data_IF_535636331552
#
_entry.id   IF_535636331552
#
_cell.length_a   1.000
_cell.length_b   1.000
_cell.length_c   1.000
_cell.angle_alpha   90.00
_cell.angle_beta   90.00
_cell.angle_gamma   90.00
#
_symmetry.space_group_name_H-M   'P 1'
#
loop_
_entity.id
_entity.type
_entity.pdbx_description
1 polymer ?
#
# COMPACT_ATOMS: atom_id res chain seq x y z
N UNK A 1 -5.73 -5.30 31.97
CA UNK A 1 -6.41 -6.57 33.00
C UNK A 1 -5.90 -6.75 34.24
N UNK A 2 -4.65 -7.54 34.08
CA UNK A 2 -3.85 -8.71 35.12
C UNK A 2 -3.68 -6.60 36.33
N UNK A 3 -3.11 -6.15 36.14
CA UNK A 3 -2.77 -4.70 37.29
C UNK A 3 -3.86 -4.65 37.86
N UNK A 4 -5.35 -4.24 36.44
CA UNK A 4 -6.59 -3.83 37.32
C UNK A 4 -7.19 -4.73 38.42
N UNK A 5 -6.99 -6.08 38.26
CA UNK A 5 -7.41 -7.35 38.99
C UNK A 5 -6.44 -7.68 40.13
N UNK A 6 -5.79 -6.70 39.88
CA UNK A 6 -4.81 -7.41 41.10
C UNK A 6 -3.91 -8.85 41.39
N UNK A 7 -3.87 -9.60 40.17
CA UNK A 7 -3.70 -10.93 39.63
C UNK A 7 -1.98 -10.73 39.60
N UNK A 8 -1.43 -11.56 40.22
CA UNK A 8 0.37 -11.80 38.95
C UNK A 8 0.48 -12.36 37.65
N UNK A 9 1.15 -11.62 36.96
CA UNK A 9 0.70 -12.45 35.32
C UNK A 9 2.22 -12.30 35.44
N UNK A 10 2.61 -14.27 34.42
CA UNK A 10 3.97 -14.20 33.73
C UNK A 10 3.52 -14.28 32.43
N UNK A 11 4.78 -13.27 31.71
CA UNK A 11 4.73 -12.94 30.78
C UNK A 11 5.88 -13.74 30.25
N UNK A 12 5.94 -14.57 29.05
CA UNK A 12 7.56 -14.91 28.26
C UNK A 12 7.00 -14.35 26.57
N UNK A 13 8.03 -15.11 26.11
CA UNK A 13 8.16 -14.44 24.51
C UNK A 13 9.50 -15.41 24.23
N UNK A 14 9.32 -16.07 22.74
CA UNK A 14 10.38 -16.75 22.12
C UNK A 14 10.63 -15.82 20.73
N UNK A 15 11.95 -16.17 20.02
CA UNK A 15 12.23 -15.92 18.86
C UNK A 15 13.48 -16.39 18.58
N UNK A 16 12.99 -17.48 17.49
CA UNK A 16 14.03 -18.47 16.93
C UNK A 16 14.85 -19.46 18.76
N UNK A 17 15.94 -19.68 18.80
CA UNK A 17 17.06 -19.92 19.99
C UNK A 17 16.48 -19.01 21.17
N UNK A 18 16.37 -17.61 20.67
CA UNK A 18 16.12 -16.92 22.35
C UNK A 18 14.86 -16.76 23.04
N UNK A 19 14.72 -16.75 24.25
CA UNK A 19 13.61 -16.51 24.74
C UNK A 19 13.70 -15.59 26.08
N UNK A 20 12.34 -15.38 26.82
CA UNK A 20 12.41 -14.64 27.99
C UNK A 20 11.29 -15.36 28.81
N UNK A 21 11.52 -14.83 30.21
CA UNK A 21 10.53 -15.24 30.83
C UNK A 21 10.20 -14.11 32.05
N UNK A 22 9.30 -13.39 32.12
CA UNK A 22 9.26 -12.32 33.32
C UNK A 22 8.29 -12.37 34.15
N UNK A 23 8.20 -12.31 35.52
CA UNK A 23 7.03 -12.27 36.30
C UNK A 23 6.79 -10.91 36.58
N UNK A 24 5.52 -10.43 36.26
CA UNK A 24 4.73 -9.13 36.22
C UNK A 24 3.91 -9.36 37.65
N UNK A 25 4.33 -8.92 38.98
CA UNK A 25 3.73 -8.81 40.09
C UNK A 25 2.88 -7.32 40.64
N UNK A 26 1.67 -7.40 40.57
CA UNK A 26 1.23 -6.30 40.96
C UNK A 26 0.93 -5.80 42.57
N UNK A 27 1.14 -4.14 42.76
CA UNK A 27 1.06 -4.10 44.27
C UNK A 27 -0.38 -4.88 44.91
N UNK A 28 -0.15 -5.27 45.84
CA UNK A 28 -1.07 -5.90 46.92
C UNK A 28 -0.78 -5.16 48.24
N UNK A 29 -1.57 -4.82 48.64
CA UNK A 29 -2.10 -3.95 50.17
C UNK A 29 -2.83 -5.61 50.67
N UNK A 30 -2.32 -5.76 51.68
CA UNK A 30 -2.76 -7.04 52.58
C UNK A 30 -3.19 -6.23 54.03
N UNK A 31 -4.71 -6.47 54.22
CA UNK A 31 -5.16 -5.36 54.58
C UNK A 31 -4.51 -6.40 56.63
N UNK A 32 -3.44 -6.75 56.62
CA UNK A 32 -3.38 -7.63 58.11
C UNK A 32 -2.14 -6.73 58.40
N UNK A 33 -1.63 -5.67 58.50
CA UNK A 33 -0.35 -5.23 59.26
C UNK A 33 -0.80 -3.98 59.77
N UNK A 34 -1.16 -4.01 61.10
CA UNK A 34 -1.51 -2.96 62.11
C UNK A 34 -0.30 -2.58 62.61
N UNK A 35 1.03 -2.83 62.44
CA UNK A 35 1.84 -2.28 62.92
C UNK A 35 2.79 -1.80 61.78
N UNK A 36 3.57 -0.17 61.94
CA UNK A 36 3.81 0.59 61.75
C UNK A 36 5.39 0.04 60.38
N UNK A 37 5.43 -1.06 59.77
CA UNK A 37 6.56 -1.28 59.33
C UNK A 37 6.05 -2.31 58.12
N UNK A 38 5.58 -1.55 57.30
CA UNK A 38 4.62 -2.10 56.17
C UNK A 38 6.00 -2.66 55.35
N UNK A 39 5.80 -4.23 55.24
CA UNK A 39 6.70 -4.63 54.52
C UNK A 39 6.56 -4.46 53.22
N UNK A 40 7.15 -4.20 52.24
CA UNK A 40 7.77 -3.80 50.74
C UNK A 40 6.84 -5.47 50.58
N UNK A 41 5.76 -5.22 49.50
CA UNK A 41 5.32 -6.34 48.75
C UNK A 41 6.24 -5.85 47.31
N UNK A 42 6.82 -7.32 46.73
CA UNK A 42 7.50 -6.96 45.44
C UNK A 42 6.91 -6.71 44.69
N UNK A 43 7.14 -5.43 44.12
CA UNK A 43 6.20 -5.14 43.21
C UNK A 43 7.39 -4.84 41.83
N UNK A 44 7.09 -5.47 40.99
CA UNK A 44 7.63 -4.97 39.44
C UNK A 44 6.66 -4.01 38.46
N UNK A 45 7.93 -4.07 37.74
CA UNK A 45 7.09 -3.14 36.26
C UNK A 45 5.48 -3.56 35.71
N UNK A 46 4.63 -3.52 35.41
CA UNK A 46 3.64 -3.98 34.21
C UNK A 46 4.63 -3.74 33.11
N UNK A 47 3.63 -4.91 31.29
CA UNK A 47 3.93 -5.27 30.23
C UNK A 47 4.25 -3.77 29.57
N UNK A 48 3.58 -2.97 29.88
CA UNK A 48 3.77 -1.19 29.57
C UNK A 48 4.88 -0.45 29.81
N UNK A 49 5.73 -0.72 30.99
CA UNK A 49 6.47 0.03 32.02
C UNK A 49 7.68 0.24 30.76
N UNK A 50 8.17 -0.75 29.70
CA UNK A 50 9.05 -0.34 28.65
C UNK A 50 8.40 -0.46 27.37
N UNK A 51 9.23 0.54 26.73
CA UNK A 51 8.87 0.13 25.53
C UNK A 51 8.85 -1.23 24.85
N UNK A 52 8.34 -2.38 24.72
CA UNK A 52 8.61 -2.98 23.54
C UNK A 52 9.50 -2.66 22.31
N UNK A 53 9.88 -3.08 21.76
CA UNK A 53 10.05 -2.79 20.73
C UNK A 53 8.84 -2.97 18.91
N UNK A 54 8.51 -1.72 18.70
CA UNK A 54 7.36 -1.75 17.52
C UNK A 54 7.27 -3.28 16.67
N UNK A 55 6.84 -4.30 17.06
CA UNK A 55 6.99 -5.35 16.18
C UNK A 55 6.89 -4.96 14.57
N UNK A 56 6.20 -3.97 14.23
CA UNK A 56 6.39 -3.47 12.86
C UNK A 56 7.10 -2.51 12.34
N UNK A 57 7.70 -2.42 11.58
CA UNK A 57 8.37 -1.68 10.92
C UNK A 57 7.61 -0.71 9.83
N UNK A 58 7.65 0.88 9.80
CA UNK A 58 6.69 1.71 9.48
C UNK A 58 7.33 1.87 8.21
N UNK A 59 7.22 2.38 7.05
CA UNK A 59 7.98 3.04 5.90
C UNK A 59 6.80 3.94 5.39
N UNK A 60 7.68 4.92 4.76
CA UNK A 60 6.96 6.83 3.81
C UNK A 60 6.15 5.69 2.57
N UNK A 61 5.09 6.29 2.26
CA UNK A 61 4.14 5.90 1.16
C UNK A 61 4.90 5.67 -0.53
N UNK A 62 5.50 7.11 0.29
CA UNK A 62 6.39 7.62 -1.28
C UNK A 62 7.72 6.54 -1.42
N UNK A 63 7.97 6.01 -0.43
CA UNK A 63 9.30 4.51 -0.96
C UNK A 63 8.42 3.74 -1.23
N UNK A 64 7.37 3.18 -0.73
CA UNK A 64 6.53 2.06 -1.02
C UNK A 64 6.17 2.52 -2.95
N UNK A 65 5.52 3.38 -3.02
CA UNK A 65 4.86 3.96 -4.38
C UNK A 65 5.99 4.25 -5.44
N UNK A 66 6.62 5.01 -5.03
CA UNK A 66 7.79 5.54 -6.34
C UNK A 66 9.25 5.32 -6.40
N UNK A 67 9.93 5.21 -4.90
CA UNK A 67 11.32 5.07 -4.92
C UNK A 67 11.47 3.61 -4.20
N UNK A 68 11.10 2.15 -4.10
CA UNK A 68 11.51 1.38 -3.43
C UNK A 68 13.29 1.04 -3.55
N UNK A 69 14.07 0.90 -2.55
CA UNK A 69 15.53 0.62 -2.22
C UNK A 69 15.40 -0.52 -1.76
N UNK A 70 14.69 -0.75 -1.43
CA UNK A 70 15.22 -2.29 -0.33
C UNK A 70 14.27 -3.52 -1.09
N UNK A 71 14.59 -4.68 -0.84
CA UNK A 71 13.78 -6.00 -1.15
C UNK A 71 12.40 -5.98 -0.40
N UNK A 72 12.47 -5.72 1.28
CA UNK A 72 11.43 -5.42 2.07
C UNK A 72 10.47 -4.05 1.27
N UNK A 73 10.80 -3.38 1.05
CA UNK A 73 9.85 -2.12 0.26
C UNK A 73 9.05 -2.92 -0.76
N UNK A 74 9.46 -3.81 -1.49
CA UNK A 74 8.94 -4.67 -2.68
C UNK A 74 7.67 -5.80 -1.81
N UNK A 75 8.31 -6.33 -0.79
CA UNK A 75 7.42 -6.81 0.11
C UNK A 75 6.13 -6.60 0.79
N UNK A 76 6.37 -4.98 0.84
CA UNK A 76 5.36 -4.18 1.61
C UNK A 76 4.27 -4.01 0.41
N UNK A 77 5.02 -3.39 -0.43
CA UNK A 77 4.06 -3.19 -1.60
C UNK A 77 3.15 -4.36 -2.00
N UNK A 78 3.64 -5.53 -2.37
CA UNK A 78 3.08 -6.33 -2.41
C UNK A 78 1.66 -7.17 -1.65
N UNK A 79 1.74 -6.93 -0.58
CA UNK A 79 1.09 -6.80 0.82
C UNK A 79 -0.44 -5.97 0.62
N UNK A 80 0.20 -4.67 0.48
CA UNK A 80 -0.93 -3.55 -0.11
C UNK A 80 -1.59 -3.81 -1.67
N UNK A 81 -1.19 -3.85 -2.23
CA UNK A 81 -1.61 -5.07 -3.53
C UNK A 81 -3.08 -6.06 -3.40
N UNK A 82 -1.95 -6.94 -2.33
CA UNK A 82 -3.26 -7.83 -1.80
C UNK A 82 -4.36 -7.57 -1.44
N UNK A 83 -4.51 -6.83 -0.42
CA UNK A 83 -5.27 -5.67 0.54
C UNK A 83 -6.48 -5.05 -0.55
N UNK A 84 -5.21 -4.25 -1.59
CA UNK A 84 -6.17 -3.34 -2.37
C UNK A 84 -7.15 -4.63 -3.03
N UNK A 85 -6.69 -5.77 -3.66
CA UNK A 85 -7.47 -6.55 -4.78
C UNK A 85 -8.59 -7.03 -4.15
N UNK A 86 -8.12 -7.53 -2.69
CA UNK A 86 -8.88 -8.79 -2.23
C UNK A 86 -9.47 -8.57 -0.75
N UNK A 87 -8.46 -7.83 -0.11
CA UNK A 87 -9.13 -7.42 1.58
C UNK A 87 -9.84 -6.34 1.48
N UNK A 88 -9.90 -5.76 2.93
CA UNK A 88 -10.74 -4.55 3.11
C UNK A 88 -10.38 -3.63 2.37
N UNK A 89 -10.97 -2.28 2.10
CA UNK A 89 -10.40 -1.15 1.27
C UNK A 89 -10.34 0.03 2.96
N UNK A 90 -8.70 0.03 3.03
CA UNK A 90 -8.54 0.78 3.76
C UNK A 90 -8.21 2.62 3.04
N UNK A 91 -8.83 3.18 3.62
CA UNK A 91 -9.00 4.45 2.69
C UNK A 91 -7.68 4.99 2.92
N UNK A 92 -6.63 5.15 4.01
CA UNK A 92 -5.96 5.84 4.13
C UNK A 92 -4.21 5.38 4.24
N UNK A 93 -3.90 4.51 3.78
CA UNK A 93 -2.81 3.94 3.78
C UNK A 93 -2.14 2.53 2.76
N UNK A 94 -2.78 2.35 2.02
CA UNK A 94 -2.86 1.28 1.27
C UNK A 94 -2.74 1.05 -0.46
N UNK A 95 -2.69 2.81 -0.61
CA UNK A 95 -2.63 3.00 -2.37
C UNK A 95 -0.88 2.89 -3.19
N UNK A 96 -1.06 2.02 -3.85
CA UNK A 96 0.01 1.16 -5.01
C UNK A 96 0.20 2.41 -6.18
N UNK A 97 -0.41 3.02 -6.45
CA UNK A 97 -0.54 3.57 -7.58
C UNK A 97 0.56 4.60 -7.26
N UNK A 98 1.15 4.92 -8.73
CA UNK A 98 2.36 5.97 -8.61
C UNK A 98 1.88 7.56 -7.84
N UNK A 99 2.56 8.22 -6.83
CA UNK A 99 2.16 9.25 -6.06
C UNK A 99 2.70 10.16 -6.32
N UNK A 100 1.60 11.12 -7.32
CA UNK A 100 2.04 12.58 -7.72
C UNK A 100 2.39 13.55 -6.96
N UNK A 101 2.32 13.40 -5.45
CA UNK A 101 2.25 14.49 -4.83
C UNK A 101 3.25 14.13 -3.73
N UNK A 102 4.21 13.29 -4.17
CA UNK A 102 5.55 13.09 -3.35
C UNK A 102 6.43 14.62 -3.56
N UNK A 103 6.95 14.75 -2.08
CA UNK A 103 7.35 16.21 -1.69
C UNK A 103 8.67 16.20 -2.68
N UNK A 104 9.67 14.93 -2.89
CA UNK A 104 10.97 14.90 -4.27
C UNK A 104 10.53 15.48 -5.73
N UNK A 105 8.95 15.19 -6.02
CA UNK A 105 8.59 16.09 -7.41
C UNK A 105 8.84 17.59 -7.55
N UNK A 106 9.31 18.08 -6.48
CA UNK A 106 9.40 20.09 -6.40
C UNK A 106 10.54 20.23 -6.07
N UNK A 107 11.71 19.75 -6.05
CA UNK A 107 12.99 19.84 -6.00
C UNK A 107 13.22 20.93 -6.85
N UNK A 108 12.80 20.99 -8.45
CA UNK A 108 13.69 21.30 -9.15
C UNK A 108 12.74 23.31 -9.34
N UNK A 109 11.82 23.46 -8.61
CA UNK A 109 11.28 24.98 -8.68
C UNK A 109 11.14 26.00 -7.63
N UNK A 110 12.64 25.72 -6.81
CA UNK A 110 13.50 26.28 -5.73
C UNK A 110 14.24 27.92 -6.82
N UNK A 111 15.02 27.01 -7.43
CA UNK A 111 16.28 27.82 -7.86
C UNK A 111 16.08 28.68 -8.65
N UNK A 112 14.93 29.44 -9.19
CA UNK A 112 14.96 30.25 -10.31
C UNK A 112 13.11 31.36 -10.05
N UNK A 113 13.48 32.23 -8.93
CA UNK A 113 12.57 33.22 -8.54
C UNK A 113 12.75 34.46 -9.41
N UNK A 114 11.60 34.33 -10.30
CA UNK A 114 10.57 35.48 -10.97
C UNK A 114 9.35 35.26 -11.64
N UNK A 115 8.43 36.20 -11.17
CA UNK A 115 7.52 35.92 -11.50
C UNK A 115 6.78 35.71 -12.88
N UNK A 116 5.84 34.88 -13.41
CA UNK A 116 4.44 34.75 -14.03
C UNK A 116 3.68 33.56 -13.66
N UNK A 117 2.62 33.68 -13.22
CA UNK A 117 1.22 33.09 -13.39
C UNK A 117 0.99 32.68 -14.74
N UNK A 118 1.12 31.65 -15.32
CA UNK A 118 -0.20 30.95 -15.83
C UNK A 118 -0.35 29.41 -15.79
N UNK A 119 -1.26 28.88 -15.31
CA UNK A 119 -2.50 28.65 -16.22
C UNK A 119 -1.93 27.05 -16.89
N UNK A 120 -3.62 26.64 -16.03
CA UNK A 120 -3.70 24.87 -17.25
C UNK A 120 -3.94 25.01 -18.23
N UNK A 121 -3.88 24.60 -19.57
CA UNK A 121 -4.03 24.12 -20.54
C UNK A 121 -5.23 23.28 -20.50
N UNK A 122 -6.70 23.91 -20.57
CA UNK A 122 -7.59 23.07 -20.99
C UNK A 122 -7.61 22.46 -22.71
N UNK A 123 -7.92 21.48 -22.72
CA UNK A 123 -8.30 20.36 -24.13
C UNK A 123 -9.34 21.61 -25.06
N UNK A 124 -9.19 21.14 -26.11
CA UNK A 124 -10.12 21.21 -27.19
C UNK A 124 -9.60 20.08 -28.92
N UNK A 125 -10.35 19.82 -29.71
CA UNK A 125 -10.49 18.41 -30.38
C UNK A 125 -10.15 18.53 -32.01
N UNK A 126 -9.54 18.18 -32.82
CA UNK A 126 -9.88 17.21 -34.32
C UNK A 126 -9.46 15.86 -34.30
N UNK A 127 -10.59 15.01 -33.90
CA UNK A 127 -11.07 14.64 -35.21
C UNK A 127 -10.41 13.94 -36.51
N UNK A 128 -10.38 12.86 -36.46
CA UNK A 128 -11.27 11.47 -37.40
C UNK A 128 -11.01 9.99 -36.45
N UNK A 129 -12.62 9.67 -36.94
CA UNK A 129 -13.06 8.60 -37.41
C UNK A 129 -12.31 6.97 -37.14
N UNK A 130 -12.99 6.09 -36.75
CA UNK A 130 -14.50 5.82 -37.00
C UNK A 130 -14.84 4.84 -36.10
N UNK A 131 -16.14 4.87 -35.57
CA UNK A 131 -17.36 3.64 -35.03
C UNK A 131 -17.10 2.47 -34.43
N UNK A 132 -17.73 1.84 -33.83
CA UNK A 132 -19.41 1.90 -34.04
C UNK A 132 -20.19 1.37 -31.97
N UNK A 133 -20.84 2.42 -32.14
CA UNK A 133 -21.67 2.27 -31.10
C UNK A 133 -22.48 1.03 -30.47
N UNK A 134 -22.69 0.84 -29.64
CA UNK A 134 -24.00 0.81 -29.16
C UNK A 134 -24.77 1.33 -27.73
N UNK A 135 -25.42 2.16 -27.90
CA UNK A 135 -26.13 3.01 -26.65
C UNK A 135 -27.51 2.05 -26.60
N UNK A 136 -27.96 1.82 -24.92
CA UNK A 136 -28.99 2.60 -24.39
C UNK A 136 -29.69 2.80 -23.23
N UNK A 137 -29.86 3.75 -23.03
CA UNK A 137 -29.61 4.37 -22.04
C UNK A 137 -30.99 4.59 -20.58
N UNK A 138 -30.37 5.57 -20.04
CA UNK A 138 -31.30 6.19 -19.19
C UNK A 138 -30.96 7.07 -17.85
N UNK A 139 -31.02 8.38 -17.97
CA UNK A 139 -31.58 9.50 -16.74
C UNK A 139 -30.69 10.00 -15.97
N UNK A 140 -29.85 11.05 -15.89
CA UNK A 140 -30.06 12.14 -15.08
C UNK A 140 -29.81 12.07 -13.62
N UNK A 141 -28.70 12.26 -13.00
CA UNK A 141 -28.58 13.57 -11.92
C UNK A 141 -27.29 13.58 -11.14
N UNK A 142 -26.63 14.81 -11.47
CA UNK A 142 -25.37 14.78 -9.94
C UNK A 142 -24.36 15.16 -10.45
N UNK A 143 -23.98 16.27 -11.18
CA UNK A 143 -22.44 17.29 -10.76
C UNK A 143 -21.40 16.15 -10.41
N UNK A 144 -20.57 15.42 -11.17
CA UNK A 144 -19.38 14.82 -10.63
C UNK A 144 -17.96 14.87 -11.18
N UNK A 145 -17.11 15.63 -10.44
CA UNK A 145 -15.69 15.10 -11.16
C UNK A 145 -15.80 13.58 -12.07
N UNK A 146 -14.50 13.60 -13.16
CA UNK A 146 -14.60 12.37 -13.75
C UNK A 146 -13.86 11.42 -12.32
N UNK A 147 -14.59 10.45 -11.86
CA UNK A 147 -14.42 9.67 -11.06
C UNK A 147 -13.01 8.98 -11.34
N UNK A 148 -11.98 9.32 -10.64
CA UNK A 148 -10.78 8.51 -11.20
C UNK A 148 -11.27 7.22 -10.05
N UNK A 149 -11.33 6.21 -11.35
CA UNK A 149 -11.23 4.94 -11.03
C UNK A 149 -10.09 4.36 -10.36
N UNK A 150 -10.53 3.81 -9.24
CA UNK A 150 -9.31 2.73 -8.26
C UNK A 150 -9.16 1.35 -9.20
N UNK A 151 -7.84 1.00 -8.20
CA UNK A 151 -7.43 -0.16 -9.21
C UNK A 151 -8.25 -1.08 -8.79
N UNK A 152 -9.00 -1.33 -7.62
CA UNK A 152 -10.00 -2.57 -7.56
C UNK A 152 -11.53 -2.33 -8.20
N UNK A 153 -11.77 -1.03 -8.38
CA UNK A 153 -12.95 -0.97 -9.08
C UNK A 153 -12.55 -1.46 -10.68
N UNK A 154 -11.26 -1.21 -10.98
CA UNK A 154 -11.21 -1.26 -12.36
C UNK A 154 -10.32 -2.62 -12.67
N UNK A 155 -10.15 -3.70 -11.67
CA UNK A 155 -9.95 -4.73 -11.94
C UNK A 155 -11.51 -5.26 -11.70
N UNK A 156 -11.95 -5.11 -10.87
CA UNK A 156 -13.50 -5.68 -10.86
C UNK A 156 -14.55 -5.80 -12.15
N UNK A 157 -14.27 -4.19 -12.98
CA UNK A 157 -14.63 -4.47 -14.15
C UNK A 157 -14.12 -4.86 -15.44
N UNK A 158 -12.87 -5.12 -15.02
CA UNK A 158 -11.90 -6.05 -15.91
C UNK A 158 -12.81 -7.17 -16.49
N UNK A 159 -12.64 -7.91 -14.47
CA UNK A 159 -13.57 -9.03 -14.67
C UNK A 159 -14.99 -9.36 -14.98
N UNK A 160 -15.18 -8.38 -15.06
CA UNK A 160 -16.73 -9.01 -14.92
C UNK A 160 -17.12 -8.54 -16.65
N UNK A 161 -16.39 -8.01 -17.09
CA UNK A 161 -17.20 -7.22 -18.42
C UNK A 161 -16.78 -8.57 -19.23
N UNK A 162 -15.05 -9.61 -19.35
CA UNK A 162 -14.81 -10.66 -19.72
C UNK A 162 -15.66 -11.88 -19.30
N UNK A 163 -16.25 -12.02 -18.25
CA UNK A 163 -17.12 -13.18 -18.22
C UNK A 163 -18.52 -12.72 -18.57
N UNK A 164 -18.81 -11.61 -18.97
CA UNK A 164 -20.28 -11.35 -19.92
C UNK A 164 -20.11 -11.79 -21.34
N UNK A 165 -18.50 -11.53 -21.99
CA UNK A 165 -18.64 -11.20 -23.65
C UNK A 165 -18.62 -13.16 -24.00
N UNK A 166 -17.31 -13.82 -22.63
CA UNK A 166 -17.23 -15.23 -23.19
C UNK A 166 -17.87 -16.34 -22.85
N UNK A 167 -17.37 -17.55 -24.14
CA UNK A 167 -18.05 -18.90 -23.61
C UNK A 167 -16.74 -19.60 -23.52
N UNK A 168 -15.65 -18.86 -22.46
CA UNK A 168 -14.40 -20.11 -22.94
C UNK A 168 -14.58 -20.34 -21.42
N UNK A 169 -13.59 -21.40 -21.46
CA UNK A 169 -12.95 -21.87 -20.25
C UNK A 169 -12.76 -21.50 -19.10
N UNK A 170 -12.73 -21.03 -17.84
CA UNK A 170 -12.67 -20.54 -16.82
C UNK A 170 -11.08 -19.94 -16.70
N UNK A 171 -9.87 -21.31 -17.39
CA UNK A 171 -8.91 -20.85 -17.15
C UNK A 171 -8.12 -19.72 -18.34
N UNK A 172 -9.03 -19.06 -19.24
CA UNK A 172 -8.23 -18.17 -20.51
C UNK A 172 -9.00 -17.19 -20.30
N UNK A 173 -9.98 -17.03 -19.45
CA UNK A 173 -10.67 -15.24 -18.99
C UNK A 173 -9.66 -15.20 -17.49
N UNK A 174 -9.22 -16.22 -16.67
CA UNK A 174 -8.16 -15.72 -15.86
C UNK A 174 -6.89 -15.38 -16.13
N UNK A 175 -6.48 -16.48 -17.08
CA UNK A 175 -4.91 -15.70 -17.76
C UNK A 175 -5.42 -14.37 -18.51
N UNK A 176 -6.17 -14.03 -19.44
CA UNK A 176 -5.71 -13.10 -19.93
C UNK A 176 -6.38 -11.82 -18.71
N UNK A 177 -7.21 -11.72 -17.72
CA UNK A 177 -7.17 -10.95 -16.70
C UNK A 177 -6.07 -10.57 -15.93
N UNK A 178 -5.76 -11.68 -15.29
CA UNK A 178 -4.42 -11.55 -14.32
C UNK A 178 -3.06 -11.41 -15.48
N UNK A 179 -3.35 -11.00 -16.89
CA UNK A 179 -2.38 -10.71 -17.78
C UNK A 179 -2.30 -9.24 -17.96
N UNK A 180 -3.66 -8.91 -17.60
CA UNK A 180 -3.88 -7.12 -18.06
C UNK A 180 -3.67 -6.36 -16.68
N UNK A 181 -3.65 -7.52 -16.04
CA UNK A 181 -3.22 -6.51 -14.10
C UNK A 181 -2.05 -6.60 -14.01
N UNK A 182 -0.74 -7.68 -14.61
CA UNK A 182 0.40 -7.80 -14.92
C UNK A 182 1.08 -6.51 -15.63
N UNK A 183 0.57 -6.49 -16.74
CA UNK A 183 0.85 -5.20 -17.32
C UNK A 183 0.40 -4.06 -16.86
N UNK A 184 -0.65 -3.68 -16.28
CA UNK A 184 -0.94 -2.65 -15.73
C UNK A 184 0.17 -2.41 -14.49
N UNK A 185 0.31 -2.99 -13.88
CA UNK A 185 1.08 -2.84 -12.31
C UNK A 185 2.74 -2.73 -12.98
N UNK A 186 3.55 -3.69 -13.63
CA UNK A 186 4.75 -3.59 -14.05
C UNK A 186 4.94 -3.42 -15.28
N UNK A 187 4.36 -2.69 -15.95
CA UNK A 187 4.95 -1.93 -17.23
C UNK A 187 4.08 -0.79 -17.48
N UNK A 188 2.39 -0.55 -17.33
CA UNK A 188 2.20 0.96 -17.39
C UNK A 188 2.00 2.04 -16.34
N UNK A 189 2.15 1.37 -14.83
CA UNK A 189 2.43 2.17 -14.14
C UNK A 189 3.63 2.94 -13.94
N UNK A 190 5.15 1.87 -14.14
CA UNK A 190 6.70 1.89 -14.01
C UNK A 190 6.84 3.22 -15.14
N UNK A 191 6.43 2.74 -16.10
CA UNK A 191 6.43 4.15 -17.51
C UNK A 191 5.71 5.37 -16.93
N UNK A 192 4.75 5.32 -16.42
CA UNK A 192 3.84 6.45 -15.36
C UNK A 192 4.93 7.37 -14.51
N UNK A 193 5.95 6.38 -13.86
CA UNK A 193 6.85 6.56 -12.56
C UNK A 193 7.95 7.39 -13.41
N UNK A 194 8.30 6.69 -14.57
CA UNK A 194 9.60 7.28 -15.59
C UNK A 194 9.16 8.36 -15.98
N UNK A 195 7.92 8.93 -15.99
CA UNK A 195 7.58 10.09 -16.71
C UNK A 195 7.82 10.78 -15.24
N UNK A 196 8.03 10.86 -14.12
CA UNK A 196 8.41 12.07 -12.96
C UNK A 196 10.03 12.10 -12.73
N UNK A 197 10.38 12.64 -13.83
CA UNK A 197 11.82 12.66 -14.20
C UNK A 197 12.61 13.13 -12.81
N UNK A 198 11.94 14.14 -12.25
CA UNK A 198 12.45 14.64 -11.21
C UNK A 198 13.12 13.93 -10.07
N UNK A 199 12.76 12.44 -10.08
CA UNK A 199 12.67 11.18 -9.30
C UNK A 199 13.87 10.50 -9.86
N UNK A 200 14.45 10.88 -11.17
CA UNK A 200 15.25 9.85 -11.32
C UNK A 200 16.68 10.54 -12.10
N UNK A 201 16.50 12.11 -12.40
CA UNK A 201 17.70 12.74 -13.06
C UNK A 201 18.35 13.41 -12.11
N UNK A 202 19.70 13.37 -12.67
CA UNK A 202 20.95 14.19 -11.89
C UNK A 202 20.61 13.26 -10.51
N UNK A 203 20.12 11.84 -9.79
CA UNK A 203 20.18 11.15 -8.26
C UNK A 203 21.27 10.38 -8.72
N UNK A 204 21.95 10.04 -7.47
CA UNK A 204 22.96 8.72 -7.81
C UNK A 204 22.84 8.19 -6.64
N UNK A 205 21.79 8.23 -5.87
CA UNK A 205 21.45 7.78 -4.80
C UNK A 205 20.55 6.12 -5.45
N UNK A 206 19.44 6.26 -6.62
CA UNK A 206 18.93 5.53 -7.34
C UNK A 206 18.82 5.82 -8.71
N UNK A 207 17.83 4.28 -9.22
CA UNK A 207 18.01 4.47 -10.84
C UNK A 207 16.86 4.27 -11.74
N UNK A 208 16.66 5.16 -12.39
CA UNK A 208 15.04 4.47 -13.26
C UNK A 208 14.76 3.19 -13.07
N UNK A 209 13.71 2.71 -12.85
CA UNK A 209 13.16 1.39 -12.78
C UNK A 209 12.94 1.15 -14.67
N UNK A 210 13.08 -0.10 -14.66
CA UNK A 210 12.78 -0.97 -16.01
C UNK A 210 11.72 -1.12 -16.31
N UNK A 211 10.46 -0.79 -17.33
CA UNK A 211 8.91 -1.59 -17.08
C UNK A 211 9.48 -3.06 -17.72
N UNK A 212 8.38 -3.64 -17.35
CA UNK A 212 8.02 -5.16 -17.91
C UNK A 212 8.44 -5.15 -19.25
N UNK A 213 8.66 -5.95 -20.22
CA UNK A 213 8.50 -6.34 -21.64
C UNK A 213 7.23 -6.71 -22.41
N UNK A 214 6.70 -6.73 -22.96
CA UNK A 214 5.43 -7.57 -23.31
C UNK A 214 5.99 -9.10 -23.96
N UNK A 215 6.84 -9.28 -23.99
CA UNK A 215 7.79 -10.79 -24.80
C UNK A 215 7.95 -11.14 -23.38
N UNK A 216 8.44 -10.49 -22.45
CA UNK A 216 8.63 -11.51 -21.14
C UNK A 216 7.63 -11.85 -20.49
N UNK A 217 6.46 -11.22 -20.23
CA UNK A 217 5.26 -11.71 -20.04
C UNK A 217 4.25 -12.53 -20.43
N UNK A 218 4.57 -12.57 -22.12
CA UNK A 218 3.93 -13.30 -22.61
C UNK A 218 4.95 -15.02 -22.42
N UNK A 219 6.14 -14.72 -22.41
CA UNK A 219 6.96 -16.30 -21.78
C UNK A 219 6.29 -16.67 -20.66
N UNK A 220 6.19 -15.58 -19.62
CA UNK A 220 5.60 -15.88 -18.36
C UNK A 220 4.71 -17.01 -18.25
N UNK A 221 3.72 -16.34 -19.23
CA UNK A 221 2.30 -16.97 -18.82
C UNK A 221 2.27 -18.35 -19.84
N UNK A 222 3.02 -18.55 -20.82
CA UNK A 222 3.34 -19.72 -21.97
C UNK A 222 4.04 -20.82 -21.25
N UNK A 223 4.91 -20.33 -19.85
CA UNK A 223 5.46 -21.67 -19.20
C UNK A 223 5.05 -22.45 -18.26
N UNK A 224 3.61 -22.12 -18.10
CA UNK A 224 3.42 -22.51 -17.27
C UNK A 224 1.63 -23.43 -17.82
N UNK A 225 1.68 -23.36 -19.14
CA UNK A 225 0.53 -24.05 -19.97
C UNK A 225 1.17 -24.93 -20.32
#
# INVERSE_FOLDING_TARGET
>A
MCVSAKIPLVESGTAGYLGQVEPLLPAIRTEESSNSDGVLTCRTGCYECQPRGLGQRHFPACTIRNTPSEPIHCVVWAKYLFNQLFGQSDVDDEDISPDFSDPDLHHNNNSNHSQSEVKLPTSSPTTEANDTHNSDGLNNSGLNKPSQLTLREWFRQLWSNKANHSNSTDNELSSTASSSLAWRLFHRDIVTLIGMRDLWVDRQDRREPNPLEMSTLKEAINYNS
#
